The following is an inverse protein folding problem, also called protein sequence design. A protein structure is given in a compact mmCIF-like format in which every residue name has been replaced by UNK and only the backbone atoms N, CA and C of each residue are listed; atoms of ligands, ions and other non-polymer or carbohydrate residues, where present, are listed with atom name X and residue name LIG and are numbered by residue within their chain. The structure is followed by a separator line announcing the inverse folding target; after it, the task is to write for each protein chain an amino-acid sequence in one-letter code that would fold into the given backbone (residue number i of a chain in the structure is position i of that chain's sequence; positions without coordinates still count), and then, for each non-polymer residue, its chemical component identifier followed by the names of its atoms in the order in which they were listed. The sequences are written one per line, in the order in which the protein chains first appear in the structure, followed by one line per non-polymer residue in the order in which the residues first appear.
data_IF_129843478935
#
_entry.id   IF_129843478935
#
_cell.length_a   1.000
_cell.length_b   1.000
_cell.length_c   1.000
_cell.angle_alpha   90.00
_cell.angle_beta   90.00
_cell.angle_gamma   90.00
#
_symmetry.space_group_name_H-M   'P 1'
#
loop_
_entity.id
_entity.type
_entity.pdbx_description
1 polymer ?
#
# COMPACT_ATOMS: atom_id res chain seq x y z
N UNK A 1 1.11 3.07 31.90
CA UNK A 1 1.20 4.57 31.42
C UNK A 1 -0.31 4.09 30.26
N UNK A 2 -1.41 5.06 31.02
CA UNK A 2 -2.73 5.14 30.16
C UNK A 2 -2.45 5.70 28.35
N UNK A 3 -2.90 5.30 27.90
CA UNK A 3 -2.78 5.70 26.16
C UNK A 3 -3.35 6.85 26.03
N UNK A 4 -2.81 8.04 25.54
CA UNK A 4 -2.37 9.24 25.71
C UNK A 4 -4.02 9.63 24.15
N UNK A 5 -4.31 8.33 23.55
CA UNK A 5 -6.01 8.73 22.74
C UNK A 5 -6.80 7.05 23.35
N UNK A 6 -7.77 7.50 23.49
CA UNK A 6 -8.73 6.42 24.27
C UNK A 6 -9.20 5.79 23.18
N UNK A 7 -9.66 4.41 22.78
CA UNK A 7 -9.92 3.65 21.40
C UNK A 7 -11.37 4.14 21.91
N UNK A 8 -12.31 3.81 21.85
CA UNK A 8 -13.71 3.64 22.04
C UNK A 8 -14.26 1.91 21.60
N UNK A 9 -15.34 1.40 22.82
CA UNK A 9 -15.41 0.11 22.32
C UNK A 9 -16.42 0.17 20.79
N UNK A 10 -15.83 -0.98 20.09
CA UNK A 10 -16.65 -1.00 18.87
C UNK A 10 -15.64 -0.69 17.60
N UNK A 11 -14.78 0.45 17.88
CA UNK A 11 -13.84 0.97 17.01
C UNK A 11 -13.28 0.10 15.99
N UNK A 12 -13.35 0.85 15.03
CA UNK A 12 -13.03 0.14 13.59
C UNK A 12 -10.77 0.48 13.40
N UNK A 13 -10.77 -0.51 12.93
CA UNK A 13 -9.18 -0.26 12.27
C UNK A 13 -9.39 1.41 11.34
N UNK A 14 -10.29 1.53 10.73
CA UNK A 14 -10.12 3.06 10.18
C UNK A 14 -10.19 3.86 11.25
N UNK A 15 -11.77 3.61 12.01
CA UNK A 15 -11.84 4.65 12.97
C UNK A 15 -10.34 5.34 13.95
N UNK A 16 -9.37 3.97 14.25
CA UNK A 16 -8.47 3.85 15.03
C UNK A 16 -7.44 5.04 14.19
N UNK A 17 -7.05 4.71 12.86
CA UNK A 17 -6.11 5.50 11.85
C UNK A 17 -6.34 6.78 12.29
N UNK A 18 -7.76 7.27 11.96
CA UNK A 18 -7.69 8.49 11.93
C UNK A 18 -7.69 8.94 13.27
N UNK A 19 -8.27 8.75 14.09
CA UNK A 19 -8.11 9.14 15.61
C UNK A 19 -6.55 9.25 15.83
N UNK A 20 -5.46 8.28 15.42
CA UNK A 20 -4.20 8.53 15.78
C UNK A 20 -3.34 9.85 14.62
N UNK A 21 -4.21 9.86 13.30
CA UNK A 21 -3.30 11.08 12.29
C UNK A 21 -3.96 12.11 12.91
N UNK A 22 -5.31 12.27 13.14
CA UNK A 22 -5.52 13.91 13.83
C UNK A 22 -4.82 14.55 14.69
N UNK A 23 -5.14 13.36 15.88
CA UNK A 23 -3.85 13.80 17.29
C UNK A 23 -2.74 14.30 17.10
N UNK A 24 -2.26 13.67 16.19
CA UNK A 24 -0.58 13.65 15.73
C UNK A 24 -0.93 15.43 14.80
N UNK A 25 -1.61 15.63 13.83
CA UNK A 25 -1.55 16.82 13.23
C UNK A 25 -2.28 18.03 14.33
N UNK A 26 -3.27 17.62 15.46
CA UNK A 26 -3.54 18.40 16.04
C UNK A 26 -2.98 19.16 16.87
N UNK A 27 -1.90 17.53 17.60
CA UNK A 27 -0.73 18.24 18.30
C UNK A 27 0.76 19.07 18.23
N UNK A 28 0.68 19.14 16.54
CA UNK A 28 1.79 19.15 16.06
C UNK A 28 2.96 18.28 16.55
N UNK A 29 2.58 16.71 16.21
CA UNK A 29 3.46 15.85 16.98
C UNK A 29 4.22 15.10 15.50
N UNK A 30 3.43 15.52 14.34
CA UNK A 30 4.01 14.89 13.22
C UNK A 30 5.25 16.05 12.83
N UNK A 31 5.86 15.21 11.92
CA UNK A 31 6.82 15.60 10.81
C UNK A 31 7.03 15.48 9.33
N UNK A 32 7.47 15.97 8.52
CA UNK A 32 7.23 15.89 6.71
C UNK A 32 7.40 14.55 6.36
N UNK A 33 6.60 13.69 5.72
CA UNK A 33 5.82 14.87 4.68
C UNK A 33 4.01 14.52 5.72
N UNK A 34 3.73 16.10 5.78
CA UNK A 34 1.96 16.26 6.24
C UNK A 34 1.51 16.10 5.04
N UNK A 35 -0.01 16.18 4.94
CA UNK A 35 -0.48 16.00 6.25
C UNK A 35 -0.20 14.21 6.45
N UNK A 36 0.14 13.67 8.16
CA UNK A 36 0.43 12.37 8.01
C UNK A 36 -1.00 10.97 7.62
N UNK A 37 -2.03 11.73 7.20
CA UNK A 37 -3.10 10.85 6.69
C UNK A 37 -2.94 9.87 5.60
N UNK A 38 -3.40 8.91 5.81
CA UNK A 38 -2.93 8.14 4.52
C UNK A 38 -1.65 7.56 4.51
N UNK A 39 -0.96 7.37 5.56
CA UNK A 39 0.45 7.19 5.62
C UNK A 39 0.57 6.78 6.69
N UNK A 40 1.88 6.32 6.88
CA UNK A 40 2.38 5.83 8.10
C UNK A 40 3.01 6.81 8.98
N UNK A 41 2.90 7.41 10.00
CA UNK A 41 2.85 9.08 10.11
C UNK A 41 4.82 8.98 10.22
N UNK A 42 5.20 10.42 10.36
CA UNK A 42 6.65 10.79 10.43
C UNK A 42 6.30 11.37 11.87
N UNK A 43 7.46 11.86 12.80
CA UNK A 43 7.37 12.15 13.95
C UNK A 43 8.54 12.75 14.51
N UNK A 44 8.18 13.08 15.60
CA UNK A 44 9.22 14.53 16.29
C UNK A 44 9.87 13.52 16.90
N UNK A 45 11.12 12.98 16.92
CA UNK A 45 12.10 12.20 17.62
C UNK A 45 12.02 10.59 17.03
N UNK A 46 11.62 10.42 16.20
CA UNK A 46 12.07 9.17 14.65
C UNK A 46 13.27 8.50 14.61
N UNK A 47 14.24 9.83 14.78
CA UNK A 47 15.66 9.32 15.21
C UNK A 47 15.78 8.69 16.25
N UNK A 48 15.01 9.58 17.36
CA UNK A 48 15.98 9.04 19.29
C UNK A 48 15.23 7.21 18.95
N UNK A 49 13.77 7.59 18.15
CA UNK A 49 12.88 5.96 18.57
C UNK A 49 13.70 4.72 18.05
N UNK A 50 14.00 5.37 16.66
CA UNK A 50 15.27 4.26 15.65
C UNK A 50 16.46 4.06 15.80
N UNK A 51 17.14 4.72 16.97
CA UNK A 51 18.76 4.61 17.54
C UNK A 51 18.38 3.46 18.71
N UNK A 52 17.35 3.61 18.98
CA UNK A 52 17.34 2.03 20.31
C UNK A 52 17.15 0.86 19.64
N UNK A 53 17.24 0.62 18.21
CA UNK A 53 17.55 -0.47 17.84
C UNK A 53 19.04 -0.95 17.94
N UNK A 54 19.67 -0.58 17.89
CA UNK A 54 21.01 -0.64 18.35
C UNK A 54 21.33 -1.73 19.87
N UNK A 55 20.24 -1.29 20.70
CA UNK A 55 19.85 -1.78 21.77
C UNK A 55 20.00 -2.87 22.10
N UNK A 56 19.10 -3.56 21.23
CA UNK A 56 18.08 -4.71 21.29
C UNK A 56 19.12 -5.62 21.20
N UNK A 57 18.83 -6.84 21.62
CA UNK A 57 20.05 -7.89 21.68
C UNK A 57 19.82 -8.66 20.12
N UNK A 58 18.20 -8.84 19.48
CA UNK A 58 18.18 -9.34 18.50
C UNK A 58 18.64 -8.53 17.38
N UNK A 59 18.67 -7.22 17.29
CA UNK A 59 19.68 -6.63 16.14
C UNK A 59 20.91 -6.89 16.36
N UNK A 60 21.56 -6.78 17.73
CA UNK A 60 23.36 -7.33 17.51
C UNK A 60 23.40 -8.07 16.86
N UNK A 61 22.68 -9.18 17.24
CA UNK A 61 22.90 -10.57 16.59
C UNK A 61 22.49 -11.14 14.96
N UNK A 62 21.86 -10.34 14.66
CA UNK A 62 21.29 -10.27 13.55
C UNK A 62 22.50 -9.85 12.39
N UNK A 63 22.12 -10.49 10.89
CA UNK A 63 23.03 -10.38 10.02
C UNK A 63 22.35 -9.34 9.04
N UNK A 64 21.25 -9.78 8.17
CA UNK A 64 20.58 -9.56 7.40
C UNK A 64 18.96 -8.76 8.11
N UNK A 65 18.40 -7.48 8.07
CA UNK A 65 17.57 -6.69 8.46
C UNK A 65 16.55 -6.12 7.69
N UNK A 66 15.56 -6.54 7.20
CA UNK A 66 14.45 -5.48 6.45
C UNK A 66 14.21 -4.73 7.19
N UNK A 67 13.88 -3.54 6.59
CA UNK A 67 13.19 -2.46 6.98
C UNK A 67 12.21 -1.62 5.75
N UNK A 68 11.38 -1.07 6.37
CA UNK A 68 10.36 -0.39 5.75
C UNK A 68 11.16 0.56 5.05
N UNK A 69 10.25 1.21 3.38
CA UNK A 69 10.84 2.50 2.99
C UNK A 69 10.21 4.18 3.87
N UNK A 70 9.33 3.79 4.78
CA UNK A 70 8.74 4.86 5.36
C UNK A 70 9.52 6.12 6.08
N UNK A 71 8.95 7.13 6.17
CA UNK A 71 10.02 8.15 6.47
C UNK A 71 10.51 8.05 7.93
N UNK A 72 9.57 7.50 9.04
CA UNK A 72 10.30 7.11 10.65
C UNK A 72 11.05 5.93 10.78
N UNK A 73 11.32 5.07 9.52
CA UNK A 73 12.08 4.12 9.58
C UNK A 73 13.80 4.53 8.79
N UNK A 74 13.93 5.70 8.56
CA UNK A 74 14.56 6.05 7.99
C UNK A 74 16.26 6.02 8.86
N UNK A 75 15.91 6.21 10.09
CA UNK A 75 17.01 5.85 11.19
C UNK A 75 17.52 4.42 11.37
N UNK A 76 16.93 3.53 10.84
CA UNK A 76 16.64 2.27 11.49
C UNK A 76 17.25 1.55 9.94
N UNK A 77 17.45 2.04 8.74
CA UNK A 77 18.13 2.13 7.72
C UNK A 77 19.18 2.15 7.82
N UNK A 78 19.83 3.74 8.61
CA UNK A 78 21.02 4.07 8.49
C UNK A 78 21.83 3.36 9.95
N UNK A 79 20.92 2.97 10.65
CA UNK A 79 21.42 2.05 11.96
C UNK A 79 21.93 0.88 11.70
N UNK A 80 21.15 0.20 10.49
CA UNK A 80 21.55 -1.11 9.84
C UNK A 80 22.53 -1.28 9.42
N UNK A 81 22.69 -0.04 7.93
CA UNK A 81 24.25 0.38 7.64
C UNK A 81 25.37 0.30 8.28
N UNK A 82 25.25 0.93 9.44
CA UNK A 82 26.33 1.61 10.08
C UNK A 82 27.17 0.45 11.00
N UNK A 83 25.57 -0.64 11.22
CA UNK A 83 26.68 -1.48 11.85
C UNK A 83 27.03 -2.36 10.98
N UNK A 84 26.89 -2.42 9.54
CA UNK A 84 27.63 -2.86 8.27
C UNK A 84 26.48 -4.43 7.83
N UNK A 85 25.39 -4.43 8.57
CA UNK A 85 24.15 -5.61 8.36
C UNK A 85 23.89 -5.11 7.02
N UNK A 86 23.40 -6.42 6.24
CA UNK A 86 22.35 -6.31 4.80
C UNK A 86 21.34 -5.86 5.40
N UNK A 87 21.01 -4.86 4.61
CA UNK A 87 19.98 -4.03 4.66
C UNK A 87 18.85 -4.05 3.53
N UNK A 88 17.69 -5.18 3.74
CA UNK A 88 16.48 -4.75 2.99
C UNK A 88 15.99 -3.57 2.57
N UNK A 89 15.24 -3.27 1.36
CA UNK A 89 14.40 -2.67 1.46
C UNK A 89 13.00 -2.83 0.57
N UNK A 90 11.81 -2.74 0.73
CA UNK A 90 11.17 -3.12 -0.42
C UNK A 90 10.59 -2.35 -1.39
N UNK A 91 10.54 -2.99 -2.91
CA UNK A 91 9.98 -2.16 -3.72
C UNK A 91 9.19 -1.70 -3.25
N UNK A 92 9.22 0.19 -3.99
CA UNK A 92 7.69 0.68 -4.40
C UNK A 92 6.46 -0.36 -4.46
N UNK A 93 5.55 -0.33 -3.92
CA UNK A 93 4.44 -0.71 -4.25
C UNK A 93 4.82 -2.65 -4.79
N UNK A 94 5.84 -3.07 -4.70
CA UNK A 94 6.11 -4.21 -5.43
C UNK A 94 5.64 -4.61 -6.64
N UNK A 95 6.47 -3.72 -7.44
CA UNK A 95 5.86 -3.48 -8.39
C UNK A 95 7.33 -3.77 -10.00
N UNK A 96 9.03 -3.65 -9.23
CA UNK A 96 10.06 -3.91 -9.57
C UNK A 96 10.73 -5.41 -8.72
N UNK A 97 9.96 -6.37 -8.31
CA UNK A 97 10.17 -7.45 -7.25
C UNK A 97 10.12 -7.30 -5.92
N UNK A 98 10.38 -7.90 -5.05
CA UNK A 98 10.26 -7.96 -3.80
C UNK A 98 11.28 -6.84 -2.96
N UNK A 99 12.37 -6.91 -2.99
CA UNK A 99 13.32 -6.32 -2.35
C UNK A 99 14.23 -5.47 -3.15
N UNK A 100 14.91 -4.21 -2.40
CA UNK A 100 16.19 -3.42 -2.97
C UNK A 100 17.31 -4.01 -1.52
N UNK A 101 18.00 -4.61 -1.72
CA UNK A 101 19.81 -4.63 -1.26
C UNK A 101 20.42 -3.41 -1.45
N UNK A 102 20.35 -2.80 -0.10
CA UNK A 102 20.88 -1.18 -0.12
C UNK A 102 22.92 -1.61 -0.23
N UNK A 103 23.41 -1.28 -1.49
CA UNK A 103 24.96 -1.26 -1.10
C UNK A 103 25.79 -0.42 -1.19
N UNK A 104 26.00 0.20 -0.29
CA UNK A 104 26.97 1.51 -0.20
C UNK A 104 28.34 1.24 -0.79
N UNK A 105 28.92 2.26 -1.06
CA UNK A 105 30.30 2.84 -1.71
C UNK A 105 31.39 1.83 -1.09
N UNK A 106 31.78 1.37 -1.55
CA UNK A 106 33.09 0.97 -0.93
C UNK A 106 34.06 2.11 -0.16
N UNK A 107 34.03 2.14 1.05
CA UNK A 107 34.56 3.13 2.00
C UNK A 107 33.91 4.10 2.41
N UNK A 108 32.45 4.24 2.37
CA UNK A 108 31.52 4.37 2.36
C UNK A 108 31.62 5.31 4.11
N UNK A 109 31.47 6.65 3.86
CA UNK A 109 31.55 7.28 5.51
C UNK A 109 29.86 7.55 5.84
N UNK A 110 30.05 8.05 6.99
CA UNK A 110 28.95 8.24 7.83
C UNK A 110 27.60 8.61 7.12
N UNK A 111 28.19 9.86 6.05
CA UNK A 111 27.19 10.73 5.57
C UNK A 111 27.11 10.08 4.32
N UNK A 112 27.69 9.03 4.20
CA UNK A 112 27.15 8.28 2.73
C UNK A 112 26.33 7.33 2.99
N UNK A 113 26.53 6.56 4.31
CA UNK A 113 25.72 5.83 4.91
C UNK A 113 24.01 6.36 5.24
N UNK A 114 23.91 7.84 5.78
CA UNK A 114 23.15 8.63 5.71
C UNK A 114 22.29 8.90 4.58
N UNK A 115 23.03 9.48 3.33
CA UNK A 115 22.19 9.31 2.20
C UNK A 115 21.88 7.86 1.64
N UNK A 116 22.60 6.91 1.82
CA UNK A 116 22.17 5.16 1.17
C UNK A 116 20.49 4.90 2.27
N UNK A 117 20.59 5.47 3.23
CA UNK A 117 19.49 5.25 3.96
C UNK A 117 17.83 6.23 3.50
N UNK A 118 18.04 7.38 2.96
CA UNK A 118 17.31 8.05 2.11
C UNK A 118 16.09 6.96 1.03
N UNK A 119 15.41 7.88 0.77
CA UNK A 119 14.32 7.42 -0.45
C UNK A 119 15.14 7.68 -1.57
N UNK A 120 16.18 8.69 -2.18
CA UNK A 120 17.10 8.36 -3.25
C UNK A 120 18.18 7.53 -2.93
N UNK A 121 18.64 7.28 -1.70
CA UNK A 121 19.94 6.90 -1.80
C UNK A 121 19.68 5.08 -1.82
N UNK A 122 18.36 5.02 -1.61
CA UNK A 122 17.19 3.37 -1.82
C UNK A 122 17.70 3.17 -3.40
N UNK A 123 17.32 3.92 -3.88
CA UNK A 123 17.00 3.84 -5.75
C UNK A 123 18.32 3.83 -6.01
N UNK A 124 19.39 4.80 -5.83
CA UNK A 124 20.89 4.84 -6.38
C UNK A 124 21.36 3.57 -6.17
N UNK A 125 21.44 3.31 -4.68
CA UNK A 125 22.45 2.18 -3.98
C UNK A 125 21.76 0.90 -3.89
N UNK A 126 20.81 0.51 -4.89
CA UNK A 126 20.21 -0.78 -4.50
C UNK A 126 20.44 -1.95 -5.87
N UNK A 127 20.54 -3.12 -5.10
CA UNK A 127 20.23 -4.43 -6.12
C UNK A 127 19.15 -4.74 -6.04
N UNK A 128 18.30 -5.39 -6.65
CA UNK A 128 17.11 -6.21 -6.98
C UNK A 128 16.99 -7.45 -6.33
N UNK A 129 16.34 -7.91 -4.90
CA UNK A 129 16.12 -8.92 -4.76
C UNK A 129 14.88 -9.90 -4.88
N UNK A 130 14.71 -11.00 -5.72
CA UNK A 130 13.38 -11.66 -6.08
C UNK A 130 13.69 -12.52 -5.33
N UNK A 131 12.09 -13.18 -5.21
CA UNK A 131 11.01 -14.34 -4.75
C UNK A 131 12.21 -15.73 -4.77
N UNK A 132 13.46 -15.70 -5.39
CA UNK A 132 14.56 -16.88 -5.76
C UNK A 132 15.29 -16.45 -5.06
N UNK A 133 15.51 -15.60 -4.71
CA UNK A 133 16.55 -15.07 -3.63
C UNK A 133 16.75 -16.08 -2.38
N UNK A 134 18.15 -16.86 -2.54
CA UNK A 134 18.36 -17.93 -0.36
C UNK A 134 18.27 -16.63 0.25
N UNK A 135 18.02 -16.05 0.88
CA UNK A 135 18.21 -15.32 2.19
C UNK A 135 17.39 -15.41 3.16
N UNK A 136 18.25 -15.43 4.08
CA UNK A 136 17.52 -15.39 5.36
C UNK A 136 17.07 -14.14 6.42
N UNK A 137 16.39 -13.51 6.91
CA UNK A 137 15.93 -12.26 7.44
C UNK A 137 15.78 -12.75 8.95
N UNK A 138 16.66 -11.77 10.04
CA UNK A 138 16.82 -12.42 10.65
C UNK A 138 16.39 -11.24 11.43
N UNK A 139 15.46 -10.04 11.08
CA UNK A 139 14.86 -8.92 12.23
C UNK A 139 13.94 -8.15 11.02
N UNK A 140 12.87 -8.03 11.25
CA UNK A 140 12.01 -6.95 10.38
C UNK A 140 11.25 -5.34 10.84
N UNK A 141 12.42 -4.81 10.54
CA UNK A 141 11.31 -3.15 11.02
C UNK A 141 10.31 -2.95 9.88
N UNK A 142 8.92 -2.62 10.30
CA UNK A 142 7.53 -2.51 9.99
C UNK A 142 7.21 -0.89 10.93
N UNK A 143 6.32 -0.37 9.60
CA UNK A 143 5.48 1.29 9.99
C UNK A 143 4.64 0.96 10.11
N UNK A 144 3.63 1.48 11.53
CA UNK A 144 2.64 1.15 12.21
C UNK A 144 1.77 2.53 11.87
N UNK A 145 0.75 2.53 12.03
CA UNK A 145 -0.26 3.40 12.54
C UNK A 145 -0.69 3.82 13.57
N UNK A 146 -0.85 2.65 14.13
CA UNK A 146 -0.89 2.48 15.52
C UNK A 146 -0.55 0.93 16.46
N UNK A 147 -0.45 1.11 17.43
CA UNK A 147 0.22 -0.27 17.97
C UNK A 147 -0.26 -0.48 19.34
N UNK A 148 -0.26 -1.91 19.89
CA UNK A 148 -0.36 -1.83 21.17
C UNK A 148 0.83 -2.87 22.12
N UNK A 149 0.33 -2.80 23.62
CA UNK A 149 2.06 -2.99 23.86
C UNK A 149 1.89 -4.92 24.29
N UNK A 150 0.55 -5.38 23.43
CA UNK A 150 0.16 -6.83 23.29
C UNK A 150 0.60 -7.15 21.95
N UNK A 151 1.41 -6.07 21.24
CA UNK A 151 1.63 -6.76 19.72
C UNK A 151 0.77 -6.63 19.11
N UNK A 152 -0.15 -5.89 18.82
CA UNK A 152 -1.20 -6.06 17.86
C UNK A 152 -0.84 -4.82 16.69
N UNK A 153 -1.16 -4.40 15.38
CA UNK A 153 -0.17 -4.02 14.83
C UNK A 153 -1.54 -2.96 13.80
N UNK A 154 -1.63 -1.64 13.46
CA UNK A 154 -2.21 -1.05 12.00
C UNK A 154 -1.45 -0.63 11.51
N UNK A 155 -1.76 -1.22 9.87
CA UNK A 155 -0.73 -0.43 9.14
C UNK A 155 -2.12 0.86 8.60
N UNK A 156 -0.92 1.73 7.35
CA UNK A 156 -2.06 1.96 6.77
C UNK A 156 -3.12 2.09 5.77
N UNK A 157 -3.85 0.69 6.00
CA UNK A 157 -4.74 0.40 5.19
C UNK A 157 -4.77 -0.20 3.60
N UNK A 158 -3.13 -0.73 3.34
CA UNK A 158 -3.19 -0.58 1.90
C UNK A 158 -2.66 -2.49 1.97
N UNK A 159 -1.99 -2.98 2.88
CA UNK A 159 -1.97 -4.59 3.43
C UNK A 159 -0.37 -4.68 2.65
N UNK A 160 0.30 -3.81 2.07
CA UNK A 160 1.49 -3.93 1.40
C UNK A 160 2.53 -4.76 2.59
N UNK A 161 2.64 -4.47 3.76
CA UNK A 161 3.88 -4.57 5.00
C UNK A 161 3.20 -6.05 5.37
N UNK A 162 1.56 -6.37 5.05
CA UNK A 162 1.36 -7.85 5.62
C UNK A 162 1.75 -8.83 4.50
N UNK A 163 1.51 -8.78 3.05
CA UNK A 163 1.86 -8.80 2.35
C UNK A 163 3.14 -9.16 1.57
N UNK A 164 4.48 -8.53 2.12
CA UNK A 164 5.42 -8.43 2.05
C UNK A 164 6.49 -9.12 3.14
N UNK A 165 5.70 -9.33 4.18
CA UNK A 165 6.10 -10.37 5.64
C UNK A 165 5.71 -12.29 4.79
N UNK A 166 4.02 -11.86 4.57
CA UNK A 166 3.39 -13.08 3.96
C UNK A 166 4.45 -13.71 2.80
N UNK A 167 4.87 -12.80 1.68
CA UNK A 167 5.95 -12.96 0.58
C UNK A 167 6.91 -13.90 1.42
N UNK A 168 7.87 -12.64 2.01
CA UNK A 168 9.02 -13.49 2.94
C UNK A 168 8.63 -14.81 3.84
N UNK A 169 7.86 -15.46 4.24
CA UNK A 169 7.35 -16.60 4.57
C UNK A 169 7.61 -17.60 3.42
N UNK A 170 6.20 -17.69 2.50
CA UNK A 170 6.33 -18.47 1.21
C UNK A 170 7.72 -18.83 0.56
N UNK A 171 8.52 -17.70 0.31
CA UNK A 171 9.93 -18.08 -0.08
C UNK A 171 11.40 -18.57 1.55
N UNK A 172 10.94 -19.05 2.10
CA UNK A 172 11.55 -19.35 3.44
C UNK A 172 12.69 -18.19 4.08
N UNK A 173 12.47 -16.64 3.86
CA UNK A 173 13.19 -15.46 4.22
C UNK A 173 12.82 -15.39 5.48
N UNK A 174 11.98 -16.07 6.20
CA UNK A 174 11.33 -15.31 7.80
C UNK A 174 10.49 -16.70 8.24
N UNK A 175 10.55 -16.92 9.69
CA UNK A 175 9.96 -18.15 10.32
C UNK A 175 9.32 -17.17 11.19
N UNK A 176 8.48 -17.88 11.96
CA UNK A 176 7.76 -17.47 13.48
C UNK A 176 9.00 -16.88 14.10
N UNK A 177 10.09 -17.51 14.01
CA UNK A 177 11.14 -16.57 15.08
C UNK A 177 11.61 -15.40 15.28
N UNK A 178 11.58 -15.53 13.76
CA UNK A 178 11.50 -14.04 13.10
C UNK A 178 11.40 -12.77 13.81
N UNK A 179 12.31 -11.74 14.51
CA UNK A 179 11.81 -10.82 15.32
C UNK A 179 11.44 -9.94 15.12
N UNK A 180 9.97 -9.23 14.68
CA UNK A 180 9.15 -7.68 13.84
C UNK A 180 9.97 -6.58 14.91
N UNK A 181 10.51 -5.43 14.75
CA UNK A 181 9.81 -4.23 15.29
C UNK A 181 9.41 -3.19 14.79
N UNK A 182 8.47 -2.49 15.44
CA UNK A 182 8.18 -1.10 14.71
C UNK A 182 9.14 -0.34 15.61
N UNK A 183 8.57 1.27 15.35
CA UNK A 183 9.42 2.76 15.68
C UNK A 183 8.40 3.68 15.35
N UNK A 184 7.44 4.14 15.84
CA UNK A 184 6.29 4.89 16.75
C UNK A 184 6.46 5.46 17.65
N UNK A 185 5.90 6.69 17.52
CA UNK A 185 5.46 7.87 18.39
C UNK A 185 5.20 7.90 19.79
N UNK A 186 5.26 7.66 20.86
CA UNK A 186 4.59 7.86 22.27
C UNK A 186 2.86 7.08 22.15
N UNK A 187 2.22 8.25 21.84
CA UNK A 187 1.06 8.33 21.42
C UNK A 187 0.51 7.71 20.58
N UNK A 188 1.57 6.81 19.48
CA UNK A 188 0.67 5.88 18.38
C UNK A 188 0.65 4.22 19.61
N UNK A 189 1.30 4.38 20.64
CA UNK A 189 0.49 3.27 21.64
C UNK A 189 -0.81 3.47 21.80
N UNK A 190 -1.94 2.15 21.77
CA UNK A 190 -2.92 2.77 22.18
C UNK A 190 -3.68 0.88 22.37
N UNK A 191 -4.80 1.11 23.05
CA UNK A 191 -5.63 -0.22 23.20
C UNK A 191 -5.95 -0.73 21.79
N UNK A 192 -5.38 -1.56 21.18
CA UNK A 192 -6.31 -2.12 19.86
C UNK A 192 -7.16 -3.40 20.59
N UNK A 193 -8.54 -3.69 20.36
CA UNK A 193 -9.01 -4.76 20.35
C UNK A 193 -8.70 -5.70 19.51
N UNK A 194 -8.57 -7.09 20.23
CA UNK A 194 -8.21 -8.32 19.56
C UNK A 194 -8.60 -8.25 18.93
N UNK A 195 -9.79 -8.60 18.35
CA UNK A 195 -11.40 -9.11 17.61
C UNK A 195 -10.59 -8.18 16.19
N UNK A 196 -10.42 -7.27 16.34
CA UNK A 196 -9.60 -6.32 15.05
C UNK A 196 -8.44 -6.35 14.27
N UNK A 197 -7.80 -7.94 14.79
CA UNK A 197 -7.01 -8.51 14.66
C UNK A 197 -6.87 -9.65 13.67
N UNK A 198 -6.53 -9.77 12.64
CA UNK A 198 -7.09 -11.20 11.31
C UNK A 198 -5.82 -11.77 11.60
N UNK A 199 -5.97 -13.13 10.58
CA UNK A 199 -4.54 -13.83 10.97
C UNK A 199 -3.51 -13.61 9.66
N UNK A 200 -4.06 -12.92 8.90
CA UNK A 200 -3.15 -11.75 7.44
C UNK A 200 -2.15 -10.58 8.48
N UNK A 201 -2.84 -10.03 9.59
CA UNK A 201 -2.02 -9.47 10.31
C UNK A 201 -1.03 -9.47 10.46
N UNK A 202 0.53 -8.45 10.41
CA UNK A 202 1.97 -8.89 11.05
C UNK A 202 1.59 -8.23 12.29
N UNK A 203 2.17 -9.32 13.40
CA UNK A 203 2.28 -8.70 14.82
C UNK A 203 3.62 -8.56 14.73
N UNK A 204 3.92 -7.32 16.15
CA UNK A 204 5.59 -6.96 16.67
C UNK A 204 5.52 -7.66 17.72
N UNK A 205 6.94 -7.74 18.37
CA UNK A 205 7.37 -7.93 19.40
C UNK A 205 8.24 -7.15 19.66
N UNK A 206 8.82 -6.03 19.55
CA UNK A 206 9.12 -4.92 20.08
C UNK A 206 8.59 -3.67 19.25
N UNK A 207 7.90 -2.69 20.32
CA UNK A 207 8.21 -1.18 19.91
C UNK A 207 9.10 -0.46 20.80
N UNK A 208 9.26 0.19 19.77
CA UNK A 208 10.48 1.42 19.52
C UNK A 208 9.99 2.74 19.51
N UNK A 209 9.78 3.33 20.84
CA UNK A 209 9.38 5.23 21.29
C UNK A 209 10.48 6.19 21.19
N UNK A 210 10.25 7.43 21.04
CA UNK A 210 11.16 8.48 21.93
C UNK A 210 11.73 8.13 23.22
N UNK A 211 10.77 7.55 24.20
CA UNK A 211 10.65 7.42 25.62
C UNK A 211 11.24 6.22 25.54
N UNK A 212 10.48 4.90 24.91
CA UNK A 212 10.42 3.71 25.86
C UNK A 212 10.89 2.23 24.54
N UNK A 213 11.41 1.85 25.05
CA UNK A 213 11.25 0.12 24.59
C UNK A 213 10.03 -1.09 24.80
N UNK A 214 9.49 -1.28 24.08
CA UNK A 214 8.32 -2.32 24.75
C UNK A 214 8.61 -3.96 23.70
N UNK A 215 8.62 -4.72 24.58
CA UNK A 215 8.77 -5.94 24.56
C UNK A 215 7.20 -6.41 24.73
N UNK A 216 6.31 -7.05 23.52
CA UNK A 216 5.05 -7.37 23.59
C UNK A 216 4.88 -8.54 24.07
N UNK A 217 5.61 -9.41 24.11
CA UNK A 217 5.55 -10.85 24.39
C UNK A 217 4.54 -11.44 23.69
N UNK A 218 3.68 -10.93 22.22
CA UNK A 218 2.58 -10.86 21.55
C UNK A 218 2.01 -13.00 22.11
N UNK A 219 0.71 -13.10 21.78
CA UNK A 219 0.25 -13.94 21.99
C UNK A 219 -0.38 -14.60 20.32
N UNK A 220 -0.34 -13.96 19.97
CA UNK A 220 -1.08 -14.32 18.00
C UNK A 220 -0.05 -14.33 17.91
N UNK A 221 -0.40 -15.69 16.61
CA UNK A 221 1.03 -15.74 15.56
C UNK A 221 1.13 -14.68 14.70
N UNK A 222 2.29 -14.95 14.06
CA UNK A 222 2.58 -14.26 12.38
C UNK A 222 2.04 -14.74 11.26
N UNK A 223 1.68 -14.67 10.09
CA UNK A 223 1.07 -14.64 9.44
C UNK A 223 2.20 -15.67 8.51
N UNK A 224 1.41 -16.76 8.32
CA UNK A 224 2.24 -18.16 7.77
C UNK A 224 2.26 -18.09 6.05
N UNK A 225 1.81 -17.26 5.45
CA UNK A 225 1.93 -16.74 4.24
C UNK A 225 0.93 -16.22 3.71
N UNK A 226 1.07 -16.33 2.04
CA UNK A 226 -0.64 -15.53 1.69
C UNK A 226 -2.02 -16.46 1.42
N UNK A 227 -2.75 -15.64 1.88
CA UNK A 227 -4.05 -16.28 2.39
C UNK A 227 -4.69 -15.72 0.75
N UNK A 228 -4.90 -16.24 -0.33
CA UNK A 228 -5.43 -16.36 -1.55
C UNK A 228 -6.83 -15.95 -2.13
N UNK A 229 -7.53 -16.74 -0.56
CA UNK A 229 -8.80 -16.28 -0.94
C UNK A 229 -9.52 -14.50 -0.20
N UNK A 230 -8.48 -14.43 0.56
CA UNK A 230 -7.98 -12.52 1.03
C UNK A 230 -7.88 -11.86 -0.27
N UNK A 231 -7.34 -12.45 -1.76
CA UNK A 231 -6.81 -11.47 -2.41
C UNK A 231 -7.83 -11.82 -3.61
N UNK A 232 -7.77 -10.81 -4.48
CA UNK A 232 -8.79 -10.55 -5.48
C UNK A 232 -7.70 -10.44 -7.07
N UNK A 233 -8.47 -10.37 -8.04
CA UNK A 233 -7.63 -9.98 -9.42
C UNK A 233 -6.79 -9.00 -9.53
N UNK A 234 -8.07 -7.89 -9.28
CA UNK A 234 -7.21 -6.24 -9.15
C UNK A 234 -6.28 -5.63 -8.05
N UNK A 235 -5.82 -6.94 -7.11
CA UNK A 235 -5.01 -6.63 -6.49
C UNK A 235 -3.62 -7.69 -6.98
N UNK A 236 -3.86 -8.52 -7.69
CA UNK A 236 -3.10 -9.09 -8.67
C UNK A 236 -2.14 -8.45 -9.75
N UNK A 237 -3.31 -7.45 -10.27
CA UNK A 237 -2.89 -6.34 -11.28
C UNK A 237 -2.36 -5.18 -10.31
N UNK A 238 -2.46 -5.09 -9.76
CA UNK A 238 -1.53 -4.64 -8.34
C UNK A 238 -0.34 -4.65 -8.63
N UNK A 239 0.17 -5.53 -8.09
CA UNK A 239 1.03 -6.24 -7.29
C UNK A 239 1.51 -7.27 -8.28
N UNK A 240 2.35 -7.22 -9.54
CA UNK A 240 2.85 -8.15 -10.72
C UNK A 240 3.56 -9.26 -9.83
N UNK A 241 4.57 -8.69 -8.86
CA UNK A 241 5.33 -10.08 -7.67
C UNK A 241 4.39 -11.26 -7.34
N UNK A 242 2.64 -10.96 -7.41
CA UNK A 242 2.00 -11.88 -6.46
C UNK A 242 1.60 -13.10 -7.52
N UNK A 243 1.49 -12.23 -8.90
CA UNK A 243 1.18 -13.57 -9.86
C UNK A 243 2.86 -14.61 -10.15
N UNK A 244 3.87 -14.15 -9.48
CA UNK A 244 4.69 -15.00 -9.98
C UNK A 244 4.59 -16.15 -8.69
N UNK A 245 4.62 -15.42 -7.70
CA UNK A 245 4.43 -16.01 -6.27
C UNK A 245 3.04 -17.35 -6.37
N UNK A 246 2.24 -16.91 -6.93
CA UNK A 246 0.96 -17.74 -7.15
C UNK A 246 1.12 -18.84 -7.91
N UNK A 247 1.94 -18.38 -8.95
CA UNK A 247 2.49 -19.95 -10.08
C UNK A 247 3.57 -20.59 -8.97
N UNK A 248 4.61 -20.39 -8.49
CA UNK A 248 5.36 -20.99 -7.67
C UNK A 248 4.39 -22.15 -6.73
N UNK A 249 3.29 -21.24 -6.30
CA UNK A 249 2.45 -22.03 -4.97
C UNK A 249 2.02 -22.89 -5.29
N UNK A 250 0.91 -22.92 -6.62
CA UNK A 250 0.34 -23.71 -7.06
C UNK A 250 1.11 -24.88 -7.95
N UNK A 251 2.47 -24.05 -8.41
CA UNK A 251 2.99 -26.04 -8.65
C UNK A 251 3.66 -26.38 -7.39
N UNK A 252 3.49 -25.36 -6.50
CA UNK A 252 4.10 -26.69 -5.05
C UNK A 252 2.89 -27.55 -5.00
N UNK A 253 1.29 -27.23 -5.35
CA UNK A 253 0.18 -28.07 -4.74
C UNK A 253 -0.53 -27.34 -3.57
N UNK A 254 -0.40 -26.09 -3.80
CA UNK A 254 -1.23 -25.08 -2.72
C UNK A 254 -2.25 -24.51 -3.40
N UNK A 255 -3.01 -24.68 -2.61
CA UNK A 255 -4.53 -23.52 -3.22
C UNK A 255 -4.04 -22.45 -3.28
N UNK A 256 -4.37 -21.73 -4.27
CA UNK A 256 -4.45 -20.55 -4.75
C UNK A 256 -5.61 -19.61 -5.57
N UNK A 257 -6.72 -20.20 -5.10
CA UNK A 257 -7.84 -19.67 -5.46
C UNK A 257 -8.54 -18.70 -4.72
N UNK A 258 -8.89 -17.28 -6.04
CA UNK A 258 -8.82 -16.08 -5.65
C UNK A 258 -10.26 -15.96 -4.69
N UNK A 259 -10.36 -15.11 -3.87
CA UNK A 259 -11.45 -14.36 -3.23
C UNK A 259 -12.28 -13.56 -4.24
N UNK A 260 -13.88 -13.57 -3.92
CA UNK A 260 -14.19 -13.00 -4.98
C UNK A 260 -14.16 -10.80 -4.39
N UNK A 261 -14.78 -10.27 -5.09
CA UNK A 261 -13.78 -8.54 -4.69
C UNK A 261 -15.32 -8.29 -4.14
N UNK A 262 -16.32 -8.89 -4.02
CA UNK A 262 -17.38 -8.08 -3.10
C UNK A 262 -17.40 -8.71 -1.76
N UNK A 263 -16.08 -9.74 -1.35
CA UNK A 263 -15.81 -9.78 0.40
C UNK A 263 -15.33 -8.68 0.81
N UNK A 264 -14.78 -8.03 0.12
CA UNK A 264 -13.50 -7.47 0.51
C UNK A 264 -14.24 -5.59 0.89
N UNK A 265 -15.17 -5.48 0.39
CA UNK A 265 -15.60 -4.37 0.03
C UNK A 265 -16.97 -4.27 1.39
N UNK A 266 -17.17 -5.26 2.33
CA UNK A 266 -17.82 -5.53 3.53
C UNK A 266 -17.06 -5.52 4.91
N UNK A 267 -15.68 -5.78 4.43
CA UNK A 267 -14.50 -6.17 5.74
C UNK A 267 -14.20 -4.69 6.13
N UNK A 268 -14.01 -3.51 5.16
CA UNK A 268 -13.54 -2.22 5.44
C UNK A 268 -15.03 -1.09 5.97
N UNK A 269 -16.25 -1.35 5.78
CA UNK A 269 -17.03 -0.93 6.41
C UNK A 269 -17.04 -0.83 7.93
N UNK A 270 -17.37 0.51 8.79
CA UNK A 270 -17.79 0.56 9.79
C UNK A 270 -19.15 -1.13 10.02
N UNK A 271 -19.07 -1.43 11.33
CA UNK A 271 -20.34 -2.28 11.93
C UNK A 271 -21.39 -1.88 11.72
N UNK A 272 -21.88 -0.35 12.07
CA UNK A 272 -22.86 -0.04 11.99
C UNK A 272 -23.52 -0.06 10.37
N UNK A 273 -22.56 0.22 9.41
CA UNK A 273 -22.79 0.04 7.73
C UNK A 273 -23.09 -1.27 7.24
N UNK A 274 -22.70 -2.49 8.06
CA UNK A 274 -22.55 -4.37 8.17
C UNK A 274 -23.62 -4.16 8.11
N UNK A 275 -24.55 -3.87 9.37
CA UNK A 275 -25.77 -4.14 9.87
C UNK A 275 -26.82 -3.72 8.76
N UNK A 276 -26.37 -2.35 8.15
CA UNK A 276 -27.66 -1.44 7.30
C UNK A 276 -27.46 -2.42 5.96
N UNK A 277 -26.16 -2.86 5.58
CA UNK A 277 -25.81 -4.04 4.31
C UNK A 277 -26.35 -5.04 3.87
N UNK A 278 -27.54 -5.67 5.02
CA UNK A 278 -28.06 -6.76 5.09
C UNK A 278 -30.00 -6.24 4.60
N UNK A 279 -29.75 -5.03 4.14
CA UNK A 279 -30.63 -4.26 3.62
C UNK A 279 -30.48 -3.87 2.42
N UNK A 280 -30.97 -4.10 1.25
CA UNK A 280 -30.69 -3.68 -0.55
C UNK A 280 -30.06 -2.92 -0.42
N UNK A 281 -28.68 -2.88 -1.50
CA UNK A 281 -27.68 -2.38 -1.57
C UNK A 281 -28.07 -0.36 -2.12
N UNK A 282 -28.41 0.44 -1.24
CA UNK A 282 -28.07 1.62 -1.48
C UNK A 282 -26.75 1.81 -2.86
N UNK A 283 -27.45 2.77 -3.86
CA UNK A 283 -26.55 2.92 -4.88
C UNK A 283 -25.89 3.67 -5.04
N UNK A 284 -24.30 3.67 -4.79
CA UNK A 284 -23.32 4.41 -4.83
C UNK A 284 -24.09 5.91 -5.98
N UNK A 285 -24.00 7.04 -5.48
CA UNK A 285 -24.47 8.10 -6.44
C UNK A 285 -23.07 8.87 -6.75
N UNK A 286 -23.34 9.29 -7.65
CA UNK A 286 -22.36 10.10 -8.79
C UNK A 286 -22.53 11.24 -9.10
N UNK A 287 -21.76 12.30 -8.81
CA UNK A 287 -22.26 13.56 -9.60
C UNK A 287 -21.21 13.88 -10.69
N UNK A 288 -21.20 14.49 -11.29
CA UNK A 288 -20.33 15.22 -12.49
C UNK A 288 -20.60 16.60 -12.46
N UNK A 289 -18.72 16.93 -12.22
CA UNK A 289 -18.37 18.31 -12.28
C UNK A 289 -18.13 18.78 -13.43
N UNK A 290 -18.41 19.73 -14.05
CA UNK A 290 -17.68 20.09 -15.64
C UNK A 290 -17.55 21.52 -15.53
N UNK A 291 -17.04 22.22 -16.66
CA UNK A 291 -16.87 23.49 -16.28
C UNK A 291 -15.60 23.99 -15.96
N UNK A 292 -14.53 22.61 -15.33
CA UNK A 292 -13.51 23.14 -15.24
C UNK A 292 -12.41 23.93 -16.06
N UNK A 293 -11.86 24.98 -15.38
CA UNK A 293 -10.88 25.61 -16.37
C UNK A 293 -9.60 25.08 -16.24
N UNK A 294 -8.74 25.04 -17.92
CA UNK A 294 -7.40 24.90 -18.30
C UNK A 294 -6.32 25.18 -17.28
N UNK A 295 -5.70 24.22 -16.43
CA UNK A 295 -4.82 24.80 -15.54
C UNK A 295 -5.01 24.47 -14.25
N UNK A 296 -6.44 24.10 -13.66
CA UNK A 296 -6.67 23.97 -12.55
C UNK A 296 -6.08 22.77 -12.29
N UNK A 297 -5.62 23.04 -11.20
CA UNK A 297 -5.03 21.35 -10.39
C UNK A 297 -6.30 20.45 -9.37
N UNK A 298 -6.31 18.74 -9.71
CA UNK A 298 -6.88 18.24 -8.77
C UNK A 298 -6.72 18.42 -7.71
N UNK A 299 -5.68 19.13 -6.62
CA UNK A 299 -5.30 19.89 -5.81
C UNK A 299 -6.48 21.05 -5.29
N UNK A 300 -6.57 21.50 -6.15
CA UNK A 300 -7.39 22.94 -6.07
C UNK A 300 -9.09 22.41 -5.76
N UNK A 301 -9.08 21.72 -6.67
CA UNK A 301 -10.79 20.89 -6.90
C UNK A 301 -10.97 20.87 -5.65
N UNK A 302 -9.86 20.02 -4.69
CA UNK A 302 -10.33 19.41 -3.43
C UNK A 302 -10.05 19.75 -2.25
N UNK A 303 -9.36 20.83 -2.30
CA UNK A 303 -9.49 22.23 -1.63
C UNK A 303 -10.49 22.90 -1.69
N UNK A 304 -11.55 23.16 -2.66
CA UNK A 304 -12.84 23.69 -2.63
C UNK A 304 -13.93 23.18 -2.42
N UNK A 305 -13.76 21.33 -2.29
CA UNK A 305 -14.59 21.02 -1.80
C UNK A 305 -14.50 20.14 -0.17
N UNK A 306 -13.28 20.70 0.35
CA UNK A 306 -13.38 20.48 1.46
C UNK A 306 -13.48 21.96 2.41
N UNK A 307 -13.14 22.54 1.69
CA UNK A 307 -13.69 24.12 2.59
C UNK A 307 -15.29 23.86 2.22
N UNK A 308 -16.34 23.03 1.53
CA UNK A 308 -17.78 23.57 1.77
C UNK A 308 -18.20 21.97 2.33
N UNK A 309 -16.87 21.47 2.99
CA UNK A 309 -17.73 20.33 3.52
C UNK A 309 -18.14 19.20 2.95
N UNK A 310 -18.04 19.50 1.89
CA UNK A 310 -18.64 18.30 0.88
C UNK A 310 -17.58 17.01 0.13
N UNK A 311 -16.29 16.50 1.11
CA UNK A 311 -15.56 15.44 0.23
C UNK A 311 -16.32 14.61 -0.30
N UNK A 312 -15.87 13.94 -1.38
CA UNK A 312 -16.23 12.57 -1.99
C UNK A 312 -15.70 11.50 -1.39
N UNK A 313 -16.07 9.94 -1.63
CA UNK A 313 -15.39 9.08 -1.53
C UNK A 313 -14.47 8.27 -2.48
N UNK A 314 -14.78 9.38 -3.33
CA UNK A 314 -13.62 9.28 -4.69
C UNK A 314 -13.98 10.29 -5.62
N UNK A 315 -12.94 10.44 -5.92
CA UNK A 315 -12.70 11.81 -7.10
C UNK A 315 -11.67 11.23 -8.49
N UNK A 316 -12.63 11.62 -9.54
CA UNK A 316 -12.45 10.81 -10.40
C UNK A 316 -11.52 11.84 -11.56
N UNK A 317 -10.63 12.43 -11.36
CA UNK A 317 -10.25 13.40 -12.08
C UNK A 317 -9.98 13.33 -13.84
N UNK A 318 -10.64 14.38 -14.39
CA UNK A 318 -10.63 14.16 -16.15
C UNK A 318 -9.86 15.57 -16.30
N UNK A 319 -8.91 15.95 -16.41
CA UNK A 319 -8.27 17.04 -16.62
C UNK A 319 -8.42 17.63 -17.70
N UNK A 320 -8.27 16.59 -18.49
CA UNK A 320 -7.91 17.31 -20.06
C UNK A 320 -8.94 17.09 -20.75
N UNK A 321 -10.15 16.57 -20.03
CA UNK A 321 -11.55 16.95 -20.71
C UNK A 321 -12.35 17.56 -20.00
N UNK A 322 -11.54 18.27 -19.08
CA UNK A 322 -12.56 19.61 -18.41
C UNK A 322 -13.21 19.21 -17.21
N UNK A 323 -13.30 18.00 -16.62
CA UNK A 323 -14.68 17.55 -16.32
C UNK A 323 -14.29 16.46 -14.47
N UNK A 324 -14.82 16.07 -13.99
CA UNK A 324 -14.98 15.16 -12.77
C UNK A 324 -15.71 14.58 -11.89
N UNK A 325 -16.07 13.41 -11.98
CA UNK A 325 -16.80 12.79 -10.83
C UNK A 325 -16.66 12.41 -10.03
N UNK A 326 -17.52 12.67 -8.83
CA UNK A 326 -17.80 12.60 -7.44
C UNK A 326 -18.34 11.69 -6.92
N UNK A 327 -18.10 10.04 -6.00
CA UNK A 327 -18.73 9.32 -5.80
C UNK A 327 -18.98 9.88 -4.36
N UNK A 328 -20.09 9.16 -3.71
CA UNK A 328 -20.86 9.58 -2.54
C UNK A 328 -21.43 7.95 -2.00
N UNK A 329 -21.40 8.09 -0.68
CA UNK A 329 -21.87 6.81 -0.22
C UNK A 329 -23.36 6.25 -0.58
N UNK A 330 -24.22 7.55 -0.79
CA UNK A 330 -25.84 7.49 -0.57
C UNK A 330 -26.08 8.72 -1.69
N UNK A 331 -27.41 8.25 -2.11
CA UNK A 331 -27.97 9.47 -2.70
C UNK A 331 -28.57 10.88 -2.11
N UNK A 332 -28.08 10.73 -0.72
CA UNK A 332 -28.90 12.08 0.37
C UNK A 332 -27.48 12.50 0.27
N UNK A 333 -25.70 11.94 0.90
CA UNK A 333 -24.94 12.75 1.02
C UNK A 333 -24.51 13.32 -0.34
N UNK A 334 -24.94 12.60 -1.74
CA UNK A 334 -24.57 13.23 -3.18
C UNK A 334 -25.81 14.67 -3.42
N UNK A 335 -27.41 14.31 -2.96
CA UNK A 335 -27.81 15.83 -3.05
C UNK A 335 -27.51 16.51 -2.44
N UNK A 336 -27.20 16.62 -1.08
CA UNK A 336 -26.23 17.68 -0.08
C UNK A 336 -24.93 17.96 -0.66
N UNK A 337 -24.20 17.60 -1.38
CA UNK A 337 -22.94 17.59 -2.02
C UNK A 337 -23.68 18.23 -3.28
N UNK A 338 -24.50 18.30 -4.00
CA UNK A 338 -25.02 19.17 -5.09
C UNK A 338 -25.10 20.45 -4.78
N UNK A 339 -26.12 20.56 -3.76
CA UNK A 339 -26.22 21.70 -2.87
C UNK A 339 -25.45 22.56 -2.77
N UNK A 340 -24.53 22.39 -2.20
CA UNK A 340 -23.29 22.97 -1.34
C UNK A 340 -22.32 23.26 -3.08
N UNK A 341 -22.68 22.55 -3.68
CA UNK A 341 -21.58 22.71 -5.22
C UNK A 341 -22.04 23.74 -5.87
N UNK A 342 -23.57 24.06 -5.52
CA UNK A 342 -24.01 25.31 -6.35
C UNK A 342 -23.34 26.54 -6.52
N UNK A 343 -22.99 27.21 -7.65
CA UNK A 343 -22.30 28.03 -7.28
C UNK A 343 -21.05 28.19 -6.89
N UNK A 344 -20.61 27.28 -6.90
CA UNK A 344 -19.23 27.20 -6.55
C UNK A 344 -18.38 27.79 -7.96
N UNK A 345 -17.45 28.85 -7.65
CA UNK A 345 -16.94 29.02 -8.27
C UNK A 345 -14.94 28.73 -7.87
N UNK A 346 -14.04 28.23 -8.82
CA UNK A 346 -12.42 27.83 -8.45
C UNK A 346 -11.59 29.27 -9.60
N UNK A 347 -10.95 30.08 -8.91
CA UNK A 347 -9.95 30.88 -9.83
C UNK A 347 -10.78 31.38 -10.71
N UNK A 348 -12.21 32.48 -9.83
CA UNK A 348 -12.74 33.21 -10.87
C UNK A 348 -13.82 32.54 -11.94
N UNK A 349 -13.99 31.12 -12.14
CA UNK A 349 -14.46 30.26 -12.38
C UNK A 349 -15.78 29.11 -12.36
N UNK A 350 -16.83 29.72 -12.62
CA UNK A 350 -17.94 28.97 -12.05
C UNK A 350 -18.31 26.80 -12.74
N UNK A 351 -18.22 26.60 -11.61
CA UNK A 351 -18.47 24.93 -11.90
C UNK A 351 -19.72 24.41 -11.86
N UNK A 352 -19.83 23.72 -13.04
CA UNK A 352 -21.32 23.05 -13.01
C UNK A 352 -20.95 22.35 -12.56
N UNK A 353 -22.47 21.27 -11.44
CA UNK A 353 -22.35 20.15 -10.79
C UNK A 353 -23.72 19.40 -11.22
N UNK A 354 -24.10 18.08 -11.09
CA UNK A 354 -24.89 17.54 -11.62
C UNK A 354 -25.09 16.29 -11.41
N UNK A 355 -26.17 15.34 -11.24
CA UNK A 355 -26.04 14.12 -11.24
C UNK A 355 -25.22 13.25 -12.55
N UNK A 356 -24.32 12.50 -11.91
CA UNK A 356 -23.72 11.78 -13.49
C UNK A 356 -24.83 10.69 -14.66
N UNK A 357 -25.16 10.71 -15.47
CA UNK A 357 -26.19 10.20 -16.44
C UNK A 357 -25.59 8.82 -16.44
N UNK A 358 -26.51 7.95 -15.26
CA UNK A 358 -25.83 6.29 -15.63
C UNK A 358 -25.97 5.86 -16.91
N UNK A 359 -24.33 5.28 -17.16
CA UNK A 359 -24.72 4.70 -18.34
C UNK A 359 -25.13 3.06 -18.59
N UNK A 360 -26.35 3.08 -18.89
CA UNK A 360 -27.01 1.79 -18.75
C UNK A 360 -26.10 1.14 -19.64
N UNK A 361 -25.40 -0.13 -19.14
CA UNK A 361 -24.41 -0.92 -20.32
C UNK A 361 -25.20 -1.62 -21.29
N UNK A 362 -25.06 -1.24 -22.49
CA UNK A 362 -25.42 -1.13 -23.74
C UNK A 362 -25.02 -3.28 -23.97
N UNK A 363 -25.62 -3.73 -23.39
CA UNK A 363 -25.86 -5.21 -23.81
C UNK A 363 -26.51 -5.03 -25.06
N UNK A 364 -25.81 -4.85 -26.09
CA UNK A 364 -26.08 -5.05 -27.91
C UNK A 364 -27.11 -6.87 -27.67
N UNK A 365 -28.47 -6.59 -28.41
CA UNK A 365 -29.09 -7.51 -28.21
C UNK A 365 -28.36 -8.55 -29.98
N UNK A 366 -28.18 -9.93 -29.22
CA UNK A 366 -27.84 -10.80 -30.33
C UNK A 366 -28.95 -11.02 -31.09
N UNK A 367 -29.17 -10.63 -32.18
CA UNK A 367 -30.25 -10.61 -33.11
C UNK A 367 -29.50 -10.99 -34.60
N UNK A 368 -29.93 -12.55 -34.86
CA UNK A 368 -30.48 -13.61 -36.17
C UNK A 368 -29.13 -13.71 -36.89
N UNK A 369 -29.03 -14.52 -37.36
CA UNK A 369 -28.44 -15.24 -38.65
C UNK A 369 -29.01 -14.27 -40.00
N UNK A 370 -28.39 -13.81 -41.15
CA UNK A 370 -28.13 -13.86 -42.26
C UNK A 370 -27.37 -14.62 -42.72
N UNK A 371 -27.59 -15.41 -44.61
CA UNK A 371 -26.90 -16.61 -44.67
C UNK A 371 -25.76 -15.67 -45.58
N UNK A 372 -24.76 -16.63 -45.91
CA UNK A 372 -23.60 -17.05 -46.44
C UNK A 372 -23.52 -16.25 -48.04
N UNK A 373 -22.73 -15.81 -48.45
CA UNK A 373 -22.86 -15.67 -49.95
C UNK A 373 -21.20 -16.24 -50.10
N UNK A 374 -20.98 -16.78 -50.97
CA UNK A 374 -19.80 -17.15 -51.18
C UNK A 374 -19.18 -15.93 -52.71
N UNK A 375 -18.02 -15.49 -52.53
CA UNK A 375 -16.84 -14.94 -53.65
C UNK A 375 -15.66 -15.08 -53.09
N UNK A 376 -14.98 -16.61 -53.94
CA UNK A 376 -13.85 -16.70 -54.46
C UNK A 376 -12.18 -16.19 -54.43
N UNK A 377 -11.70 -17.28 -53.83
CA UNK A 377 -9.82 -17.27 -54.02
C UNK A 377 -9.69 -16.23 -54.73
N UNK A 378 -8.74 -15.15 -54.42
CA UNK A 378 -7.43 -15.00 -55.20
C UNK A 378 -6.05 -14.62 -54.78
N UNK A 379 -5.05 -15.69 -54.81
CA UNK A 379 -3.72 -15.80 -54.11
C UNK A 379 -2.84 -14.73 -54.72
N UNK A 380 -2.20 -14.41 -53.80
CA UNK A 380 -0.74 -13.73 -54.12
C UNK A 380 0.27 -14.40 -52.90
N UNK A 381 1.05 -15.15 -53.40
CA UNK A 381 2.50 -16.07 -52.95
C UNK A 381 3.24 -14.22 -52.94
N UNK A 382 3.87 -13.95 -52.66
CA UNK A 382 5.09 -13.49 -52.65
C UNK A 382 5.84 -12.69 -51.39
N UNK A 383 7.16 -13.34 -50.92
CA UNK A 383 7.81 -12.83 -50.25
C UNK A 383 8.22 -13.31 -49.15
N UNK A 384 8.52 -14.63 -48.67
CA UNK A 384 9.34 -15.41 -47.76
C UNK A 384 10.84 -15.10 -48.43
N UNK A 385 11.48 -14.69 -48.28
CA UNK A 385 13.03 -14.54 -48.16
C UNK A 385 13.95 -13.42 -47.81
N UNK A 386 14.61 -13.30 -47.14
CA UNK A 386 15.63 -12.35 -46.45
C UNK A 386 14.94 -12.12 -45.23
N UNK A 387 15.92 -12.60 -44.00
CA UNK A 387 16.52 -12.37 -43.04
C UNK A 387 16.71 -13.81 -42.03
N UNK A 388 17.86 -14.65 -42.39
CA UNK A 388 18.27 -15.68 -41.79
C UNK A 388 19.90 -15.94 -42.90
N UNK A 389 20.52 -14.55 -42.45
CA UNK A 389 22.03 -14.96 -42.29
C UNK A 389 22.99 -13.67 -41.56
N UNK A 390 23.03 -13.80 -40.21
CA UNK A 390 23.44 -12.82 -39.17
C UNK A 390 23.72 -13.74 -38.14
N UNK A 391 23.69 -14.88 -37.62
CA UNK A 391 24.56 -15.46 -36.28
C UNK A 391 25.29 -17.02 -36.83
N UNK A 392 25.99 -16.94 -37.73
CA UNK A 392 27.07 -17.74 -37.47
C UNK A 392 28.48 -16.66 -38.00
N UNK A 393 29.50 -16.75 -37.21
CA UNK A 393 30.56 -15.81 -36.98
C UNK A 393 30.93 -15.51 -35.81
N UNK A 394 31.39 -16.30 -35.00
CA UNK A 394 32.28 -16.08 -33.61
C UNK A 394 32.60 -17.42 -32.92
N UNK A 395 32.98 -18.24 -32.73
CA UNK A 395 33.30 -19.11 -32.52
C UNK A 395 34.75 -19.49 -33.07
N UNK A 396 35.91 -19.15 -32.55
CA UNK A 396 37.08 -19.58 -33.27
C UNK A 396 38.10 -18.73 -32.85
N UNK A 397 38.67 -18.31 -32.21
CA UNK A 397 40.08 -17.77 -32.20
C UNK A 397 40.52 -16.91 -30.67
N UNK A 398 40.96 -18.26 -29.94
CA UNK A 398 42.64 -18.11 -29.35
C UNK A 398 42.33 -18.70 -28.07
N UNK A 399 43.63 -19.14 -28.67
CA UNK A 399 44.10 -20.23 -27.93
C UNK A 399 44.89 -19.52 -26.36
#
# INVERSE_FOLDING_TARGET
MEPCIKINAGATKWEIRHKVWDYMENRNLANFPRPVHNRIPNFKGAAQAGDKLRALANFRSSKVVKVNPDAPQQQARYVTLDARKMLLVPTPRLRNGLFNHIIPPAGASKEDLRVCSTSQGVKEFSRPVGLDAKVTVDLVVVGSVAVSEKGYRIGKGEGYADMEYAMMVSMGAVSSATVVVTIVHDCQVVDIPEDLIESHDVTVDYILTPTRVIRTDCKLPKPEGIIWAKLDADMLGKIPILKTLRALEQQSGKDVTLGKAEQRAKEDLPRESREKARGEPEAVATLYVGGIPSGLRVGELKGALRDRGVLPLKLHWQGPQRRAFLDYNDRRAAEAALAALQGLSVNGHGLQAEFARSQRSHRRPVHAQRPAKEVQEKLLLSSFSHLCSYWEFKVNAAS
#
